data_IF_577175810636
#
_entry.id   IF_577175810636
#
_cell.length_a   1.000
_cell.length_b   1.000
_cell.length_c   1.000
_cell.angle_alpha   90.00
_cell.angle_beta   90.00
_cell.angle_gamma   90.00
#
_symmetry.space_group_name_H-M   'P 1'
#
loop_
_entity.id
_entity.type
_entity.pdbx_description
1 polymer ?
#
# COMPACT_ATOMS: atom_id res chain seq x y z
N UNK A 1 -6.56 -8.80 21.86
CA UNK A 1 -5.98 -9.93 21.38
C UNK A 1 -4.85 -8.92 20.27
N UNK A 2 -3.70 -9.41 20.35
CA UNK A 2 -2.49 -8.95 19.74
C UNK A 2 -2.74 -8.82 18.53
N UNK A 3 -2.02 -7.33 17.64
CA UNK A 3 -2.50 -6.97 16.20
C UNK A 3 -1.23 -6.56 15.22
N UNK A 4 -0.80 -6.69 14.21
CA UNK A 4 -0.14 -6.03 13.63
C UNK A 4 -0.05 -4.61 13.85
N UNK A 5 0.77 -4.13 14.13
CA UNK A 5 0.84 -2.42 14.13
C UNK A 5 2.40 -1.92 13.10
N UNK A 6 2.78 -1.14 12.72
CA UNK A 6 3.34 -0.68 11.75
C UNK A 6 4.28 0.14 12.85
N UNK A 7 5.80 -0.02 12.49
CA UNK A 7 6.74 0.55 13.01
C UNK A 7 7.27 2.18 12.18
N UNK A 8 7.44 3.43 11.94
CA UNK A 8 7.46 3.90 11.17
C UNK A 8 8.94 4.48 11.04
N UNK A 9 9.90 4.69 10.32
CA UNK A 9 11.07 4.70 10.27
C UNK A 9 11.50 5.78 10.92
N UNK A 10 10.97 6.74 11.54
CA UNK A 10 10.83 8.02 12.52
C UNK A 10 11.02 7.47 13.58
N UNK A 11 10.69 6.61 13.92
CA UNK A 11 11.15 5.46 15.05
C UNK A 11 12.53 5.39 15.82
N UNK A 12 13.79 5.23 14.81
CA UNK A 12 14.86 5.35 14.62
C UNK A 12 15.52 6.16 14.88
N UNK A 13 14.85 7.42 14.59
CA UNK A 13 15.33 8.61 14.80
C UNK A 13 14.73 9.76 16.36
N UNK A 14 14.01 8.96 17.04
CA UNK A 14 13.54 9.82 17.76
C UNK A 14 14.21 9.36 19.02
N UNK A 15 14.10 11.60 19.50
CA UNK A 15 15.14 11.99 20.74
C UNK A 15 14.48 10.58 21.74
N UNK A 16 13.07 11.06 22.56
CA UNK A 16 12.77 10.33 23.40
C UNK A 16 12.90 8.48 23.43
N UNK A 17 13.12 7.80 22.27
CA UNK A 17 13.22 6.70 22.54
C UNK A 17 14.50 6.64 22.47
N UNK A 18 15.75 7.49 21.89
CA UNK A 18 17.00 7.29 22.17
C UNK A 18 17.65 7.45 23.43
N UNK A 19 16.81 8.14 24.50
CA UNK A 19 16.88 8.65 25.82
C UNK A 19 16.84 7.00 26.33
N UNK A 20 16.18 6.26 26.68
CA UNK A 20 15.54 5.06 27.08
C UNK A 20 16.61 3.63 26.88
N UNK A 21 17.02 2.75 27.99
CA UNK A 21 17.61 1.58 27.50
C UNK A 21 17.16 0.70 25.87
N UNK A 22 17.94 0.18 25.32
CA UNK A 22 17.60 -1.17 24.18
C UNK A 22 16.51 -2.03 24.52
N UNK A 23 16.63 -2.32 25.79
CA UNK A 23 15.10 -3.22 26.36
C UNK A 23 13.81 -2.45 26.44
N UNK A 24 13.79 -1.26 27.39
CA UNK A 24 12.81 -0.19 26.70
C UNK A 24 12.34 -0.06 25.74
N UNK A 25 13.27 0.05 24.66
CA UNK A 25 12.90 0.85 23.34
C UNK A 25 12.33 -0.93 22.61
N UNK A 26 13.24 -1.89 22.96
CA UNK A 26 12.21 -3.23 22.35
C UNK A 26 10.73 -3.71 23.30
N UNK A 27 10.82 -3.00 24.12
CA UNK A 27 9.74 -3.46 24.94
C UNK A 27 8.28 -2.31 24.94
N UNK A 28 8.62 -1.12 24.21
CA UNK A 28 8.21 -0.05 23.94
C UNK A 28 7.06 -0.56 22.43
N UNK A 29 8.16 -1.18 21.27
CA UNK A 29 7.73 -2.03 20.17
C UNK A 29 7.05 -3.01 20.49
N UNK A 30 7.09 -3.92 21.16
CA UNK A 30 6.51 -4.80 21.62
C UNK A 30 5.00 -4.36 22.08
N UNK A 31 4.89 -3.34 22.78
CA UNK A 31 3.52 -2.90 23.70
C UNK A 31 2.63 -2.53 22.64
N UNK A 32 3.26 -1.73 21.47
CA UNK A 32 2.34 -1.29 20.12
C UNK A 32 1.42 -2.49 19.65
N UNK A 33 2.06 -3.89 19.82
CA UNK A 33 1.09 -5.20 18.79
C UNK A 33 0.21 -5.54 20.19
N UNK A 34 0.55 -5.10 21.01
CA UNK A 34 -0.51 -5.58 22.26
C UNK A 34 -1.70 -4.86 22.97
N UNK A 35 -1.26 -3.66 22.89
CA UNK A 35 -2.68 -2.39 22.95
C UNK A 35 -3.91 -2.39 22.14
N UNK A 36 -4.59 -1.80 22.77
CA UNK A 36 -6.04 -1.63 21.85
C UNK A 36 -5.97 -0.77 21.01
N UNK A 37 -6.92 -0.35 20.17
CA UNK A 37 -6.76 0.43 19.34
C UNK A 37 -6.96 2.42 19.40
N UNK A 38 -7.09 2.64 20.87
CA UNK A 38 -6.68 3.61 21.42
C UNK A 38 -5.32 3.67 22.07
N UNK A 39 -4.18 2.66 22.04
CA UNK A 39 -2.77 2.79 22.96
C UNK A 39 -2.56 2.19 23.72
N UNK A 40 -3.77 1.47 24.79
CA UNK A 40 -4.15 0.73 26.21
C UNK A 40 -3.67 -0.72 26.42
N UNK A 41 -3.29 -0.68 27.44
CA UNK A 41 -2.79 -1.89 27.82
C UNK A 41 -2.68 -1.84 29.24
N UNK A 42 -2.70 -3.20 29.70
CA UNK A 42 -3.12 -3.35 31.36
C UNK A 42 -1.44 -3.23 31.64
N UNK A 43 -1.16 -2.86 32.81
CA UNK A 43 0.16 -2.25 33.75
C UNK A 43 0.04 -3.46 34.72
N UNK A 44 0.79 -4.70 33.94
CA UNK A 44 1.29 -5.92 34.90
C UNK A 44 2.58 -6.17 34.22
N UNK A 45 3.44 -5.61 34.83
CA UNK A 45 5.21 -6.41 34.18
C UNK A 45 5.17 -7.38 34.16
N UNK A 46 4.61 -8.66 34.61
CA UNK A 46 4.81 -9.73 35.19
C UNK A 46 4.11 -10.83 33.45
N UNK A 47 2.88 -9.90 33.31
CA UNK A 47 2.24 -10.36 31.98
C UNK A 47 2.61 -9.47 30.48
N UNK A 48 3.19 -8.56 30.97
CA UNK A 48 3.82 -7.71 29.72
C UNK A 48 5.25 -8.75 29.27
N UNK A 49 6.01 -9.10 30.15
CA UNK A 49 7.23 -10.17 30.52
C UNK A 49 7.04 -11.69 29.98
N UNK A 50 6.09 -12.01 30.48
CA UNK A 50 5.28 -13.18 29.78
C UNK A 50 5.05 -13.47 27.82
N UNK A 51 4.21 -11.74 27.69
CA UNK A 51 4.32 -11.69 26.23
C UNK A 51 5.39 -11.37 25.21
N UNK A 52 6.01 -10.36 25.78
CA UNK A 52 7.40 -9.76 25.10
C UNK A 52 8.57 -10.45 25.10
N UNK A 53 8.77 -10.98 26.17
CA UNK A 53 10.00 -11.63 26.56
C UNK A 53 9.93 -13.14 26.18
N UNK A 54 9.17 -13.62 26.40
CA UNK A 54 8.64 -15.44 26.67
C UNK A 54 9.85 -15.97 26.36
N UNK A 55 10.52 -15.94 25.39
CA UNK A 55 11.81 -16.45 24.86
C UNK A 55 13.63 -15.81 25.25
N UNK A 56 13.23 -14.91 25.99
CA UNK A 56 14.53 -14.08 26.88
C UNK A 56 14.11 -14.20 28.00
N UNK A 57 14.61 -15.46 28.99
CA UNK A 57 14.41 -15.40 30.49
C UNK A 57 15.37 -14.43 31.18
N UNK A 58 16.45 -13.66 30.84
CA UNK A 58 17.32 -12.63 31.27
C UNK A 58 16.25 -11.64 31.72
N UNK A 59 15.20 -11.17 30.98
CA UNK A 59 14.73 -10.11 31.25
C UNK A 59 12.99 -10.47 31.84
N UNK A 60 13.07 -10.43 32.82
CA UNK A 60 12.40 -10.86 33.61
C UNK A 60 11.00 -9.62 34.06
N UNK A 61 9.68 -9.83 35.22
CA UNK A 61 9.17 -8.81 35.52
C UNK A 61 9.38 -7.58 35.41
N UNK A 62 10.54 -7.68 36.53
CA UNK A 62 11.70 -6.64 37.49
C UNK A 62 12.15 -5.82 36.41
N UNK A 63 13.17 -6.39 34.86
CA UNK A 63 13.19 -5.88 34.01
C UNK A 63 12.45 -5.05 32.84
N UNK A 64 11.30 -5.63 32.79
CA UNK A 64 9.65 -4.96 32.85
C UNK A 64 9.36 -3.95 32.80
N UNK A 65 9.40 -3.65 34.43
CA UNK A 65 9.06 -3.13 35.33
C UNK A 65 9.76 -1.67 35.16
N UNK A 66 11.51 -1.96 35.30
CA UNK A 66 12.49 -0.82 34.75
C UNK A 66 12.26 -0.25 33.55
N UNK A 67 12.03 -0.86 32.78
CA UNK A 67 11.30 -0.41 30.94
C UNK A 67 10.19 0.30 31.26
N UNK A 68 9.07 0.00 31.87
CA UNK A 68 7.76 0.87 32.07
C UNK A 68 8.43 1.81 32.67
N UNK A 69 9.25 1.70 33.43
CA UNK A 69 9.63 3.64 34.36
C UNK A 69 10.55 4.08 33.16
N UNK A 70 11.25 4.29 32.73
CA UNK A 70 12.01 4.39 31.57
C UNK A 70 11.55 5.31 30.50
N UNK A 71 10.13 4.10 30.23
CA UNK A 71 9.40 5.02 29.00
C UNK A 71 8.64 6.19 29.70
N UNK A 72 8.15 5.37 30.59
CA UNK A 72 7.19 6.02 31.58
C UNK A 72 7.69 8.27 31.63
N UNK A 73 9.08 7.73 32.22
CA UNK A 73 9.78 8.89 32.36
C UNK A 73 9.99 9.99 30.66
N UNK A 74 9.95 9.43 29.99
CA UNK A 74 10.42 9.79 28.54
C UNK A 74 9.34 9.80 27.59
N UNK A 75 8.13 10.14 28.38
CA UNK A 75 6.56 10.25 28.28
C UNK A 75 6.26 9.89 27.07
N UNK A 76 6.79 8.64 26.24
CA UNK A 76 6.21 7.48 25.84
C UNK A 76 5.29 6.72 25.70
N UNK A 77 5.46 6.66 27.14
CA UNK A 77 3.98 6.18 27.83
C UNK A 77 3.42 6.74 28.99
N UNK A 78 2.18 6.92 29.16
CA UNK A 78 1.60 7.09 30.85
C UNK A 78 1.26 6.15 31.54
N UNK A 79 1.62 6.25 32.85
CA UNK A 79 0.78 4.84 33.74
C UNK A 79 -0.39 5.44 34.14
N UNK A 80 -1.72 4.84 34.13
CA UNK A 80 -2.81 5.09 35.05
C UNK A 80 -3.50 4.59 35.77
N UNK A 81 -4.29 4.72 36.80
CA UNK A 81 -5.47 3.93 37.57
C UNK A 81 -6.75 4.10 36.73
N UNK A 82 -7.68 3.03 35.94
CA UNK A 82 -8.69 2.92 35.66
C UNK A 82 -9.97 3.50 36.54
N UNK A 83 -11.16 3.21 36.57
CA UNK A 83 -12.43 3.66 37.02
C UNK A 83 -12.54 1.90 38.02
N UNK A 84 -12.08 1.16 37.28
CA UNK A 84 -12.09 -0.06 37.78
C UNK A 84 -10.79 -0.67 38.68
N UNK A 85 -10.14 0.59 39.07
CA UNK A 85 -9.00 0.16 40.87
C UNK A 85 -8.14 -0.08 39.99
N UNK A 86 -7.54 -0.50 39.07
CA UNK A 86 -6.51 -1.32 38.39
C UNK A 86 -5.63 -0.18 37.66
N UNK A 87 -4.38 -0.73 37.43
CA UNK A 87 -3.34 -0.26 36.55
C UNK A 87 -3.29 -0.15 35.52
N UNK A 88 -3.34 0.84 34.64
CA UNK A 88 -3.01 0.95 33.22
C UNK A 88 -2.00 1.55 32.24
N UNK A 89 -1.79 1.41 30.96
CA UNK A 89 -0.51 1.94 30.40
C UNK A 89 -1.30 2.96 29.65
N UNK A 90 -1.18 3.76 28.88
CA UNK A 90 -1.68 4.11 27.23
C UNK A 90 -0.55 4.65 26.79
N UNK A 91 -0.08 4.70 25.34
CA UNK A 91 1.23 5.13 24.76
C UNK A 91 0.54 6.57 24.04
N UNK A 92 1.63 7.65 24.50
CA UNK A 92 1.00 8.98 24.78
C UNK A 92 0.34 9.26 23.30
N UNK A 93 1.60 9.06 22.20
CA UNK A 93 1.66 9.53 20.87
C UNK A 93 0.77 8.81 19.80
N UNK A 94 0.08 7.87 20.40
CA UNK A 94 -0.68 6.49 20.01
C UNK A 94 -1.35 6.60 18.71
N UNK A 95 -2.40 8.10 18.72
CA UNK A 95 -3.19 8.18 17.38
C UNK A 95 -2.33 9.14 16.44
N UNK A 96 -0.82 9.86 16.17
CA UNK A 96 -0.17 10.17 15.29
C UNK A 96 1.00 9.25 15.02
N UNK A 97 1.18 8.21 15.78
CA UNK A 97 1.70 6.85 14.83
C UNK A 97 0.76 5.36 14.10
N UNK A 98 0.12 5.24 14.96
CA UNK A 98 -0.86 4.55 14.34
C UNK A 98 -2.31 4.68 13.98
N UNK A 99 -2.73 4.42 12.89
CA UNK A 99 -3.68 4.52 11.88
C UNK A 99 -4.62 3.54 11.74
N UNK A 100 -5.81 3.30 13.02
CA UNK A 100 -6.36 1.89 12.51
C UNK A 100 -7.25 1.82 11.73
N UNK A 101 -7.09 0.63 10.95
CA UNK A 101 -8.31 0.05 10.37
C UNK A 101 -9.35 -0.99 10.73
N UNK A 102 -10.25 -0.98 10.60
CA UNK A 102 -11.30 -1.81 11.31
C UNK A 102 -11.48 -2.17 12.42
N UNK A 103 -11.69 -1.42 13.61
CA UNK A 103 -11.98 -1.01 15.05
C UNK A 103 -12.19 -2.20 15.22
N UNK A 104 -11.50 -2.73 16.62
CA UNK A 104 -11.82 -3.98 17.64
C UNK A 104 -12.99 -3.69 19.00
N UNK A 105 -13.13 -2.51 18.99
CA UNK A 105 -13.49 -2.00 19.96
C UNK A 105 -12.36 -1.33 21.21
N UNK A 106 -13.25 -1.19 22.44
CA UNK A 106 -12.16 -0.17 23.16
C UNK A 106 -12.08 -1.44 24.41
N UNK A 107 -10.92 -1.70 25.10
CA UNK A 107 -10.67 -2.78 26.37
C UNK A 107 -9.89 -2.40 27.91
N UNK A 108 -9.66 -1.26 27.59
CA UNK A 108 -9.20 -0.59 28.83
C UNK A 108 -9.92 1.05 28.59
N UNK A 109 -9.84 1.73 30.15
CA UNK A 109 -10.54 2.86 30.43
C UNK A 109 -9.83 3.57 30.22
N UNK A 110 -10.36 4.95 29.75
CA UNK A 110 -9.44 6.02 29.25
C UNK A 110 -8.98 6.34 30.15
N UNK A 111 -7.37 7.24 29.75
CA UNK A 111 -6.68 7.58 30.20
C UNK A 111 -6.89 9.20 31.27
N UNK A 112 -7.15 9.46 32.13
CA UNK A 112 -7.59 10.94 33.03
C UNK A 112 -6.76 11.85 32.45
N UNK A 113 -5.59 11.76 31.97
CA UNK A 113 -4.54 12.64 32.11
C UNK A 113 -4.60 13.08 30.53
N UNK A 114 -4.46 12.39 29.36
CA UNK A 114 -4.63 13.32 28.30
C UNK A 114 -5.74 12.77 27.38
N UNK A 115 -7.48 12.11 27.64
CA UNK A 115 -8.36 12.05 26.81
C UNK A 115 -9.47 13.45 28.18
N UNK A 116 -8.99 13.89 28.91
CA UNK A 116 -10.26 15.10 30.07
C UNK A 116 -9.65 16.19 28.77
N UNK A 117 -8.53 16.22 28.42
CA UNK A 117 -8.54 17.46 27.37
C UNK A 117 -9.21 17.37 26.18
N UNK A 118 -9.21 15.93 25.72
CA UNK A 118 -10.14 16.16 23.92
C UNK A 118 -11.52 15.77 24.55
N UNK A 119 -12.27 15.87 25.18
CA UNK A 119 -13.20 16.08 25.77
C UNK A 119 -14.18 17.37 26.41
N UNK A 120 -12.98 18.19 26.75
CA UNK A 120 -13.90 19.52 26.67
C UNK A 120 -13.86 20.32 25.79
N UNK A 121 -14.95 20.31 25.08
CA UNK A 121 -15.86 21.33 24.03
C UNK A 121 -17.03 21.28 24.66
N UNK A 122 -17.04 22.68 25.02
CA UNK A 122 -19.08 22.48 25.14
C UNK A 122 -19.89 22.82 24.35
N UNK A 123 -20.73 22.13 24.25
CA UNK A 123 -21.77 22.07 23.16
C UNK A 123 -22.42 23.27 22.96
N UNK A 124 -22.83 23.89 21.69
CA UNK A 124 -23.56 24.68 21.14
C UNK A 124 -25.02 23.83 20.95
N UNK A 125 -25.75 23.46 21.61
CA UNK A 125 -27.70 22.90 21.39
C UNK A 125 -28.46 23.37 19.92
N UNK A 126 -29.21 23.32 19.35
CA UNK A 126 -29.84 21.80 19.08
C UNK A 126 -30.69 21.91 17.86
N UNK A 127 -31.73 21.11 17.50
CA UNK A 127 -32.47 19.62 17.75
C UNK A 127 -33.10 19.06 16.71
N UNK A 128 -33.56 18.11 16.80
CA UNK A 128 -35.09 17.55 16.71
C UNK A 128 -34.42 15.99 16.47
N UNK A 129 -35.31 15.06 17.36
CA UNK A 129 -35.58 13.57 16.99
C UNK A 129 -36.69 13.32 16.47
N UNK A 130 -36.53 12.23 15.31
CA UNK A 130 -37.44 11.16 15.39
C UNK A 130 -37.18 9.86 14.58
N UNK A 131 -37.12 8.73 15.18
CA UNK A 131 -36.85 7.43 15.02
C UNK A 131 -36.70 6.74 13.83
N UNK A 132 -35.96 5.55 14.05
CA UNK A 132 -36.17 3.94 13.78
C UNK A 132 -35.75 4.20 11.98
N UNK A 133 -35.15 2.59 11.55
CA UNK A 133 -35.43 1.44 12.08
C UNK A 133 -33.81 0.72 11.14
N UNK A 134 -33.34 -0.44 12.30
CA UNK A 134 -32.42 -1.34 11.77
C UNK A 134 -32.92 -1.91 10.36
N UNK A 135 -32.29 -1.84 9.33
CA UNK A 135 -31.89 -3.41 8.49
C UNK A 135 -30.93 -3.51 7.52
N UNK A 136 -30.00 -4.49 7.94
CA UNK A 136 -28.57 -4.90 7.49
C UNK A 136 -29.45 -5.69 6.27
N UNK A 137 -28.93 -5.89 4.98
CA UNK A 137 -28.90 -7.09 4.44
C UNK A 137 -27.62 -7.71 3.37
N UNK A 138 -27.48 -9.31 3.79
CA UNK A 138 -27.13 -9.89 2.76
C UNK A 138 -27.54 -10.47 2.08
N UNK A 139 -27.74 -10.91 1.01
CA UNK A 139 -28.43 -12.13 0.18
C UNK A 139 -27.35 -12.42 -1.07
N UNK A 140 -26.82 -13.43 -1.52
CA UNK A 140 -27.86 -14.90 -1.64
C UNK A 140 -29.20 -15.04 -2.35
N UNK A 141 -29.12 -14.74 -3.77
CA UNK A 141 -29.98 -15.63 -4.97
C UNK A 141 -30.96 -15.69 -4.64
N UNK A 142 -32.42 -15.66 -5.07
CA UNK A 142 -32.91 -16.28 -5.82
C UNK A 142 -33.70 -15.03 -6.48
N UNK A 143 -33.92 -16.08 -8.30
CA UNK A 143 -34.42 -15.12 -9.46
C UNK A 143 -36.33 -15.24 -9.20
N UNK A 144 -37.27 -14.46 -9.77
CA UNK A 144 -38.44 -13.87 -9.73
C UNK A 144 -39.28 -12.78 -10.67
N UNK A 145 -39.19 -13.05 -12.15
CA UNK A 145 -39.67 -12.05 -12.84
C UNK A 145 -40.95 -11.75 -12.88
N UNK A 146 -40.89 -10.22 -13.13
CA UNK A 146 -42.12 -9.54 -14.17
C UNK A 146 -42.38 -7.97 -13.66
N UNK A 147 -42.08 -7.43 -14.27
CA UNK A 147 -43.19 -6.78 -15.96
C UNK A 147 -43.89 -5.59 -15.22
N UNK A 148 -44.27 -4.30 -15.66
CA UNK A 148 -43.99 -3.31 -16.60
C UNK A 148 -44.78 -2.05 -16.21
N UNK A 149 -43.86 -0.73 -16.57
CA UNK A 149 -44.38 0.19 -17.41
C UNK A 149 -42.90 1.45 -16.82
N UNK A 150 -42.82 1.80 -18.23
CA UNK A 150 -42.84 3.08 -19.08
C UNK A 150 -43.01 4.36 -18.29
N UNK A 151 -42.41 5.72 -19.28
CA UNK A 151 -42.25 6.33 -18.59
C UNK A 151 -42.34 7.95 -18.73
N UNK A 152 -41.15 9.22 -18.00
CA UNK A 152 -41.01 10.04 -18.62
C UNK A 152 -41.80 11.04 -17.81
N UNK A 153 -41.45 12.39 -18.36
CA UNK A 153 -39.97 13.46 -18.14
C UNK A 153 -40.64 15.08 -17.51
N UNK A 154 -39.35 15.17 -16.89
CA UNK A 154 -39.54 17.28 -17.20
C UNK A 154 -37.84 17.33 -16.82
N UNK A 155 -36.90 18.03 -17.40
CA UNK A 155 -36.48 19.54 -18.21
C UNK A 155 -36.07 20.06 -17.14
N UNK A 156 -34.86 20.71 -17.02
CA UNK A 156 -33.83 21.91 -17.57
C UNK A 156 -34.50 22.75 -17.15
N UNK A 157 -33.65 24.06 -17.01
CA UNK A 157 -31.88 24.26 -16.77
C UNK A 157 -31.74 25.60 -15.92
N UNK A 158 -30.57 25.81 -15.41
CA UNK A 158 -30.49 27.06 -15.12
C UNK A 158 -28.75 27.42 -15.82
N UNK A 159 -28.64 29.21 -15.99
CA UNK A 159 -27.77 29.12 -16.90
C UNK A 159 -26.55 30.06 -16.13
N UNK A 160 -25.26 29.83 -16.86
CA UNK A 160 -24.62 31.11 -17.12
C UNK A 160 -24.25 31.87 -16.05
N UNK A 161 -22.83 32.16 -15.33
CA UNK A 161 -22.28 33.57 -15.59
C UNK A 161 -21.04 33.34 -15.32
N UNK A 162 -19.93 33.84 -15.98
CA UNK A 162 -19.35 34.82 -17.17
C UNK A 162 -18.64 35.63 -16.45
N UNK A 163 -16.89 35.12 -16.69
CA UNK A 163 -16.01 36.58 -16.07
C UNK A 163 -15.01 35.74 -17.63
N UNK A 164 -14.59 36.59 -18.33
CA UNK A 164 -13.85 36.73 -19.52
C UNK A 164 -12.84 38.15 -19.21
N UNK A 165 -11.57 38.12 -19.15
CA UNK A 165 -10.68 38.48 -20.14
C UNK A 165 -9.14 38.75 -19.70
N UNK A 166 -8.49 38.85 -20.84
CA UNK A 166 -7.10 38.49 -21.02
C UNK A 166 -5.52 38.97 -20.89
N UNK A 167 -4.27 38.32 -20.89
CA UNK A 167 -3.26 38.62 -21.36
C UNK A 167 -3.41 40.55 -22.66
N UNK A 168 -2.14 40.60 -22.52
CA UNK A 168 -0.67 40.18 -22.61
C UNK A 168 0.98 41.19 -22.43
N UNK A 169 1.42 40.86 -23.15
CA UNK A 169 2.83 41.54 -24.07
C UNK A 169 3.75 42.05 -23.49
N UNK A 170 5.33 41.86 -23.01
CA UNK A 170 6.40 41.99 -23.73
C UNK A 170 6.86 43.57 -24.33
N UNK A 171 7.81 43.77 -23.87
CA UNK A 171 8.99 44.85 -24.80
C UNK A 171 10.24 45.39 -23.82
N UNK A 172 11.53 45.03 -24.45
CA UNK A 172 12.67 46.42 -24.30
C UNK A 172 12.65 46.72 -22.90
N UNK A 173 14.68 46.91 -22.53
CA UNK A 173 15.87 46.96 -23.40
C UNK A 173 16.91 47.08 -22.99
N UNK A 174 17.96 47.20 -23.63
CA UNK A 174 18.77 46.70 -23.32
C UNK A 174 20.05 48.73 -22.86
N UNK A 175 20.80 48.13 -21.03
CA UNK A 175 22.10 48.58 -21.66
C UNK A 175 23.02 48.76 -20.32
N UNK A 176 24.40 48.12 -20.31
CA UNK A 176 25.53 48.36 -19.55
C UNK A 176 25.46 48.69 -18.38
N UNK A 177 26.68 48.71 -17.61
CA UNK A 177 28.06 47.96 -17.90
C UNK A 177 29.03 47.76 -16.38
N UNK A 178 29.86 47.34 -16.49
CA UNK A 178 31.11 47.51 -15.55
C UNK A 178 31.34 47.75 -14.01
N UNK A 179 32.36 46.66 -13.34
CA UNK A 179 33.59 46.84 -13.66
C UNK A 179 34.31 45.81 -12.20
N UNK A 180 35.36 45.23 -12.77
CA UNK A 180 36.45 43.67 -12.16
C UNK A 180 37.10 44.78 -10.89
N UNK A 181 37.54 43.63 -9.91
CA UNK A 181 39.35 43.64 -10.82
C UNK A 181 39.72 42.12 -10.57
N UNK A 182 40.57 41.49 -11.78
CA UNK A 182 41.83 41.08 -11.71
C UNK A 182 42.60 40.17 -11.20
N UNK A 183 43.26 38.72 -11.92
CA UNK A 183 44.27 38.09 -11.18
C UNK A 183 44.56 37.23 -12.07
N UNK A 184 45.24 37.56 -13.44
CA UNK A 184 46.54 36.06 -14.80
C UNK A 184 46.67 34.88 -14.54
N UNK A 185 47.13 34.18 -15.22
CA UNK A 185 48.37 33.54 -15.62
C UNK A 185 47.62 32.83 -16.82
N UNK A 186 48.06 33.64 -17.90
CA UNK A 186 49.44 32.81 -19.47
C UNK A 186 48.48 31.13 -19.82
N UNK A 187 48.14 31.02 -21.07
CA UNK A 187 48.31 30.73 -21.78
C UNK A 187 49.84 30.01 -22.20
N UNK A 188 49.59 28.75 -23.43
CA UNK A 188 49.14 28.73 -24.61
C UNK A 188 48.67 27.48 -25.17
N UNK A 189 47.72 27.18 -25.73
CA UNK A 189 47.66 26.52 -27.30
C UNK A 189 48.44 25.12 -27.91
N UNK A 190 47.49 24.11 -27.99
CA UNK A 190 47.97 23.07 -29.37
C UNK A 190 46.36 23.44 -29.73
N UNK A 191 46.23 23.57 -30.99
CA UNK A 191 45.12 23.08 -31.95
C UNK A 191 45.44 21.20 -33.01
N UNK A 192 43.85 20.61 -32.70
CA UNK A 192 43.53 20.00 -33.36
C UNK A 192 44.03 18.95 -34.56
N UNK A 193 43.38 17.97 -34.11
CA UNK A 193 43.16 16.98 -35.54
C UNK A 193 42.33 15.61 -35.08
N UNK A 194 41.07 15.56 -35.40
CA UNK A 194 40.56 14.03 -35.81
C UNK A 194 40.36 13.07 -35.11
N UNK A 195 38.98 12.95 -34.57
CA UNK A 195 38.46 11.73 -34.54
C UNK A 195 37.04 11.39 -35.08
N UNK A 196 36.58 10.82 -35.89
CA UNK A 196 35.65 10.82 -36.18
C UNK A 196 34.22 10.42 -35.20
N UNK A 197 33.24 11.18 -35.11
CA UNK A 197 31.97 10.70 -34.37
C UNK A 197 31.34 9.59 -35.12
N UNK A 198 31.90 8.24 -34.76
CA UNK A 198 30.74 7.32 -34.81
C UNK A 198 29.56 7.40 -34.55
N UNK A 199 28.32 7.79 -34.93
CA UNK A 199 27.22 8.16 -34.76
C UNK A 199 26.12 6.81 -34.57
N UNK A 200 26.54 5.39 -33.58
CA UNK A 200 25.74 4.69 -33.35
C UNK A 200 24.64 5.52 -32.36
N UNK A 201 23.77 6.01 -33.19
CA UNK A 201 22.56 6.39 -32.38
C UNK A 201 21.57 5.16 -32.07
N UNK A 202 22.00 4.71 -30.57
CA UNK A 202 20.99 4.33 -29.69
C UNK A 202 20.29 5.03 -28.98
N UNK A 203 19.22 5.30 -29.60
CA UNK A 203 18.09 5.60 -29.17
C UNK A 203 18.17 5.60 -27.85
N UNK A 204 17.72 6.43 -26.31
CA UNK A 204 17.77 5.83 -25.15
C UNK A 204 16.42 4.68 -24.81
N UNK A 205 17.16 3.96 -24.62
CA UNK A 205 16.02 3.04 -23.91
C UNK A 205 14.34 4.03 -23.53
N UNK A 206 13.39 3.50 -23.84
CA UNK A 206 12.14 4.23 -23.79
C UNK A 206 12.16 4.18 -22.36
N UNK A 207 11.85 5.51 -21.22
CA UNK A 207 11.69 5.59 -20.05
C UNK A 207 10.27 4.54 -19.65
N UNK A 208 10.57 3.83 -18.03
CA UNK A 208 9.85 3.37 -18.24
C UNK A 208 8.37 3.43 -17.79
N UNK A 209 8.23 4.92 -17.61
CA UNK A 209 7.12 5.84 -17.85
C UNK A 209 6.40 6.15 -19.17
N UNK A 210 7.06 6.22 -20.54
CA UNK A 210 6.86 5.88 -21.39
C UNK A 210 6.24 4.83 -22.16
N UNK A 211 6.98 3.53 -21.93
CA UNK A 211 6.64 2.29 -21.87
C UNK A 211 6.06 1.76 -21.18
N UNK A 212 5.02 2.64 -20.17
CA UNK A 212 3.42 1.99 -19.20
C UNK A 212 2.68 2.68 -19.74
N UNK A 213 2.84 4.03 -20.24
CA UNK A 213 1.76 5.03 -20.88
C UNK A 213 1.84 4.13 -22.87
N UNK A 214 2.48 3.21 -23.27
CA UNK A 214 2.11 3.05 -24.76
C UNK A 214 1.23 1.29 -24.11
N UNK A 215 1.77 0.63 -23.06
CA UNK A 215 1.45 -1.02 -22.54
C UNK A 215 -0.12 -0.36 -22.43
N UNK A 216 -0.52 0.66 -21.65
CA UNK A 216 -2.02 1.24 -21.00
C UNK A 216 -2.70 1.32 -22.49
N UNK A 217 -1.83 2.27 -23.60
CA UNK A 217 -2.63 2.11 -25.08
C UNK A 217 -3.29 1.16 -25.71
N UNK A 218 -1.85 0.23 -26.05
CA UNK A 218 -2.23 -1.44 -26.20
C UNK A 218 -3.37 -1.68 -26.05
N UNK A 219 -3.63 -1.84 -24.73
CA UNK A 219 -4.81 -2.42 -23.57
C UNK A 219 -5.73 -2.01 -24.15
N UNK A 220 -5.89 -0.56 -23.42
CA UNK A 220 -7.37 0.18 -24.29
C UNK A 220 -7.68 0.09 -25.82
N UNK A 221 -7.00 0.16 -26.46
CA UNK A 221 -7.22 -0.18 -28.01
C UNK A 221 -7.61 -1.88 -28.54
N UNK A 222 -6.90 -2.34 -27.66
CA UNK A 222 -7.71 -4.13 -27.66
C UNK A 222 -8.95 -4.30 -26.64
N UNK A 223 -9.63 -3.18 -25.96
CA UNK A 223 -10.87 -2.92 -25.24
C UNK A 223 -11.99 -2.51 -26.15
N UNK A 224 -13.17 -3.28 -26.09
CA UNK A 224 -14.08 -3.30 -27.00
C UNK A 224 -15.24 -1.74 -26.36
N UNK A 225 -14.86 -1.38 -25.54
CA UNK A 225 -15.02 -0.08 -24.30
C UNK A 225 -14.48 0.55 -24.00
N UNK A 226 -13.86 2.04 -23.95
CA UNK A 226 -13.14 2.74 -23.68
C UNK A 226 -13.07 2.53 -21.43
N UNK A 227 -11.92 1.50 -20.95
CA UNK A 227 -12.30 1.63 -19.52
C UNK A 227 -12.18 3.30 -18.94
N UNK A 228 -12.96 2.64 -17.67
CA UNK A 228 -13.07 3.87 -16.91
C UNK A 228 -11.82 4.53 -16.44
N UNK A 229 -11.74 6.21 -16.36
CA UNK A 229 -10.40 6.48 -15.89
C UNK A 229 -9.86 6.20 -14.93
N UNK A 230 -10.58 5.93 -13.49
CA UNK A 230 -10.33 5.28 -12.64
C UNK A 230 -9.43 3.89 -12.63
N UNK A 231 -10.03 3.08 -13.79
CA UNK A 231 -9.31 1.76 -13.60
C UNK A 231 -8.17 1.82 -14.49
N UNK A 232 -8.14 2.72 -15.59
CA UNK A 232 -6.82 2.94 -16.57
C UNK A 232 -5.60 3.66 -15.00
N UNK A 233 -6.37 4.43 -14.26
CA UNK A 233 -5.38 5.38 -13.40
C UNK A 233 -4.76 4.17 -12.43
N UNK A 234 -4.96 3.23 -12.22
CA UNK A 234 -5.13 1.76 -11.41
C UNK A 234 -4.00 1.17 -12.16
N UNK A 235 -4.08 0.34 -13.47
CA UNK A 235 -3.49 -0.15 -13.95
C UNK A 235 -2.23 0.51 -14.35
N UNK A 236 -2.40 1.87 -14.65
CA UNK A 236 -1.37 2.27 -15.18
C UNK A 236 0.05 2.50 -13.71
N UNK A 237 -0.43 2.13 -12.88
CA UNK A 237 0.24 2.37 -11.08
C UNK A 237 1.08 1.18 -11.55
N UNK A 238 0.33 -0.03 -11.32
CA UNK A 238 0.68 -1.63 -11.39
C UNK A 238 1.36 -1.74 -12.03
N UNK A 239 0.88 -1.35 -13.37
CA UNK A 239 2.18 -1.49 -14.80
C UNK A 239 3.69 -0.78 -14.25
N UNK A 240 3.76 0.60 -13.83
CA UNK A 240 4.80 1.40 -13.71
C UNK A 240 5.45 0.66 -12.83
N UNK A 241 5.01 -0.08 -11.69
CA UNK A 241 5.37 -1.02 -10.49
C UNK A 241 6.25 -2.09 -11.56
N UNK A 242 5.89 -2.97 -12.01
CA UNK A 242 5.99 -3.98 -12.74
C UNK A 242 7.28 -3.62 -13.25
N UNK A 243 7.00 -2.31 -13.88
CA UNK A 243 8.54 -2.11 -14.87
C UNK A 243 9.79 -1.66 -14.05
N UNK A 244 9.25 -0.88 -12.94
CA UNK A 244 10.51 -1.04 -11.81
C UNK A 244 10.92 -2.08 -11.10
N UNK A 245 10.60 -3.35 -11.45
CA UNK A 245 11.05 -4.53 -11.03
C UNK A 245 11.48 -5.41 -12.33
N UNK A 246 12.06 -4.27 -13.21
CA UNK A 246 12.79 -5.04 -14.49
C UNK A 246 12.07 -6.08 -15.14
N UNK A 247 11.19 -6.11 -14.89
CA UNK A 247 10.25 -7.23 -15.59
C UNK A 247 9.61 -6.66 -17.03
N UNK A 248 10.40 -7.45 -18.05
CA UNK A 248 10.19 -7.51 -19.06
C UNK A 248 8.30 -7.59 -19.90
N UNK A 249 8.70 -6.18 -20.77
CA UNK A 249 7.23 -5.59 -21.32
C UNK A 249 6.50 -6.46 -21.98
N UNK A 250 7.26 -7.91 -22.63
CA UNK A 250 6.31 -9.05 -23.34
C UNK A 250 5.31 -9.90 -22.25
N UNK A 251 6.06 -10.17 -20.81
CA UNK A 251 5.30 -10.70 -19.87
C UNK A 251 4.39 -9.70 -19.18
N UNK A 252 4.46 -8.57 -19.58
CA UNK A 252 3.42 -7.43 -19.32
C UNK A 252 2.17 -7.11 -19.87
N UNK A 253 2.27 -7.42 -21.14
CA UNK A 253 1.55 -7.77 -22.00
C UNK A 253 1.01 -8.84 -22.07
N UNK A 254 1.11 -10.23 -21.74
CA UNK A 254 0.64 -10.92 -21.63
C UNK A 254 -0.60 -10.81 -20.70
N UNK A 255 0.24 -10.31 -19.53
CA UNK A 255 -0.82 -10.25 -18.16
C UNK A 255 -1.77 -9.50 -18.83
N UNK A 256 -1.82 -8.42 -19.45
CA UNK A 256 -2.87 -7.52 -19.75
C UNK A 256 -3.76 -7.99 -20.76
N UNK A 257 -3.22 -9.02 -21.35
CA UNK A 257 -4.38 -9.23 -22.56
C UNK A 257 -5.22 -10.43 -21.51
N UNK A 258 -4.72 -11.49 -20.54
CA UNK A 258 -5.44 -12.08 -19.76
C UNK A 258 -6.40 -11.97 -18.92
N UNK A 259 -5.71 -10.28 -18.17
CA UNK A 259 -6.37 -9.57 -17.28
C UNK A 259 -7.92 -9.17 -18.21
N UNK A 260 -7.63 -8.66 -19.34
CA UNK A 260 -9.27 -8.70 -20.04
C UNK A 260 -9.82 -9.82 -20.87
N UNK A 261 -9.20 -10.83 -20.90
CA UNK A 261 -9.99 -11.91 -21.49
C UNK A 261 -10.93 -12.24 -20.73
N UNK A 262 -10.24 -12.44 -18.94
CA UNK A 262 -10.89 -12.89 -17.62
C UNK A 262 -11.56 -11.98 -17.59
N UNK A 263 -11.99 -10.50 -17.45
CA UNK A 263 -12.53 -9.13 -17.37
C UNK A 263 -12.28 -9.16 -15.51
N UNK A 264 -10.77 -9.44 -15.14
CA UNK A 264 -10.62 -8.97 -13.73
C UNK A 264 -9.77 -7.86 -13.54
N UNK A 265 -10.10 -7.48 -11.84
CA UNK A 265 -9.97 -5.94 -11.06
C UNK A 265 -8.18 -5.75 -11.36
N UNK A 266 -7.97 -4.71 -11.70
CA UNK A 266 -6.60 -4.28 -12.18
C UNK A 266 -5.90 -4.84 -10.79
N UNK A 267 -5.81 -4.77 -9.81
CA UNK A 267 -5.28 -5.10 -8.90
C UNK A 267 -4.35 -7.13 -8.85
N UNK A 268 -5.13 -7.77 -10.03
CA UNK A 268 -5.17 -8.93 -9.88
C UNK A 268 -3.91 -9.26 -11.08
N UNK A 269 -3.66 -8.06 -11.59
CA UNK A 269 -2.50 -7.72 -12.58
C UNK A 269 -0.79 -8.39 -12.39
N UNK A 270 -0.42 -8.17 -11.01
CA UNK A 270 0.95 -9.15 -11.07
C UNK A 270 0.68 -10.33 -10.72
N UNK A 271 -0.44 -11.09 -10.39
CA UNK A 271 -0.03 -12.69 -10.21
C UNK A 271 -0.61 -12.58 -12.06
N UNK A 272 -1.12 -12.18 -12.67
CA UNK A 272 -1.41 -12.62 -14.23
C UNK A 272 -0.41 -12.34 -14.87
N UNK A 273 0.85 -11.31 -14.89
CA UNK A 273 2.43 -11.37 -15.17
C UNK A 273 3.35 -12.39 -14.41
N UNK A 274 2.90 -13.17 -13.39
CA UNK A 274 3.36 -13.73 -12.82
C UNK A 274 3.07 -15.37 -13.65
N UNK A 275 1.55 -15.51 -13.76
CA UNK A 275 1.29 -17.00 -14.44
C UNK A 275 1.70 -16.74 -15.82
N UNK A 276 2.17 -15.26 -16.59
CA UNK A 276 2.41 -15.25 -17.84
C UNK A 276 3.88 -15.81 -17.59
N UNK A 277 4.72 -15.33 -17.15
CA UNK A 277 6.63 -15.76 -16.50
C UNK A 277 6.89 -17.04 -16.41
N UNK A 278 5.76 -17.89 -15.54
CA UNK A 278 5.83 -19.15 -15.22
C UNK A 278 5.03 -20.02 -16.11
N UNK A 279 4.31 -19.33 -17.32
CA UNK A 279 3.49 -20.26 -18.19
C UNK A 279 4.69 -21.37 -18.79
N UNK A 280 5.06 -22.40 -18.58
CA UNK A 280 5.36 -23.66 -19.30
C UNK A 280 5.20 -23.17 -20.63
N UNK A 281 5.81 -22.81 -21.63
CA UNK A 281 5.79 -22.66 -23.33
C UNK A 281 5.00 -24.21 -23.09
N UNK A 282 3.60 -24.14 -23.57
CA UNK A 282 2.59 -25.79 -23.85
C UNK A 282 3.44 -26.40 -24.89
N UNK A 283 3.72 -27.49 -24.35
CA UNK A 283 3.58 -28.83 -25.35
C UNK A 283 2.60 -28.69 -26.09
N UNK A 284 3.21 -28.27 -27.53
CA UNK A 284 1.89 -28.49 -28.62
C UNK A 284 1.73 -30.16 -28.57
N UNK A 285 0.08 -29.83 -28.49
CA UNK A 285 -1.13 -31.02 -28.44
C UNK A 285 -0.06 -31.94 -29.09
N UNK A 286 0.32 -32.71 -28.64
CA UNK A 286 0.40 -34.41 -28.46
C UNK A 286 0.22 -35.35 -27.57
N UNK A 287 -1.06 -35.29 -26.88
CA UNK A 287 -1.44 -36.15 -26.02
C UNK A 287 -1.68 -37.10 -26.68
N UNK A 288 -0.95 -38.06 -26.52
CA UNK A 288 -0.92 -39.41 -26.69
C UNK A 288 -2.49 -40.54 -26.05
N UNK A 289 -3.32 -40.68 -27.07
CA UNK A 289 -4.30 -41.31 -26.27
C UNK A 289 -3.53 -42.35 -25.40
N UNK A 290 -4.06 -42.06 -24.13
CA UNK A 290 -3.38 -42.95 -22.75
C UNK A 290 -4.42 -44.62 -23.47
N UNK A 291 -3.52 -45.47 -23.70
CA UNK A 291 -4.10 -47.10 -24.47
C UNK A 291 -4.08 -47.52 -23.02
N UNK A 292 -5.58 -48.00 -22.74
CA UNK A 292 -5.56 -49.08 -21.30
C UNK A 292 -4.51 -50.35 -21.46
N UNK A 293 -4.08 -50.99 -20.48
CA UNK A 293 -3.32 -51.81 -20.57
C UNK A 293 -4.09 -53.21 -20.74
N UNK A 294 -4.41 -54.20 -22.05
CA UNK A 294 -4.98 -54.92 -22.41
C UNK A 294 -3.73 -55.92 -22.36
N UNK A 295 -4.67 -56.71 -21.93
CA UNK A 295 -3.49 -58.16 -21.68
C UNK A 295 -3.25 -59.10 -22.76
N UNK A 296 -2.02 -59.28 -23.35
CA UNK A 296 -1.57 -59.35 -25.14
C UNK A 296 -2.42 -61.02 -25.13
N UNK A 297 -3.44 -60.86 -26.15
CA UNK A 297 -4.45 -61.92 -26.62
C UNK A 297 -3.31 -63.41 -26.95
N UNK A 298 -1.78 -62.98 -26.70
CA UNK A 298 -1.00 -63.82 -26.97
C UNK A 298 0.09 -64.35 -26.02
N UNK A 299 -0.34 -65.08 -24.95
CA UNK A 299 0.64 -65.69 -23.74
C UNK A 299 2.04 -66.15 -23.64
N UNK A 300 2.44 -66.39 -24.87
CA UNK A 300 3.79 -67.37 -25.25
C UNK A 300 4.30 -66.16 -25.72
N UNK A 301 4.04 -64.76 -26.33
CA UNK A 301 5.40 -64.21 -27.28
C UNK A 301 5.45 -63.18 -26.10
N UNK A 302 4.48 -62.97 -24.91
CA UNK A 302 4.54 -61.30 -23.86
C UNK A 302 5.40 -62.49 -22.59
N UNK A 303 5.22 -63.51 -22.20
CA UNK A 303 6.10 -63.68 -21.28
C UNK A 303 7.02 -64.98 -21.39
N UNK A 304 7.22 -65.56 -22.77
CA UNK A 304 8.34 -66.72 -23.02
C UNK A 304 7.81 -67.89 -22.60
N UNK A 305 7.24 -68.94 -23.54
CA UNK A 305 7.08 -69.75 -23.26
C UNK A 305 7.86 -70.74 -22.49
N UNK A 306 7.74 -71.11 -21.10
CA UNK A 306 7.98 -72.18 -20.63
C UNK A 306 7.69 -71.90 -18.96
N UNK A 307 6.35 -73.02 -18.61
CA UNK A 307 6.07 -73.23 -17.08
C UNK A 307 6.39 -75.18 -16.99
#
# INVERSE_FOLDING_TARGET
MARIRTIKPEAFASESLAAVSLSAERTFFGLLTQADDHGRFRDQPAVIAGLLWALRPGHGPLGVEDDLTQLAAADLICRYEGDDGKQYLHIVTWHRHQKINRPSGVRAPACPRHEAAESSEPSRQGRRVLREESVSPHGVLTEGSRQTHEPSPNREPAGQTGFVEPSPRSHGGLSEGSMSPQGPDLGPRILDLGSIPSGGASAPAPSPTVLAKQLIGEYVAACAHRPPEKVLGHLGREVHQLLGEDIAADHIRAGLDRLRIKGLSPSVLPSLVNEAMNASPAQANSRTPHRAWTNPADIENAYGGDL
#
